data_IF_716386957958
#
_entry.id   IF_716386957958
#
_cell.length_a   1.000
_cell.length_b   1.000
_cell.length_c   1.000
_cell.angle_alpha   90.00
_cell.angle_beta   90.00
_cell.angle_gamma   90.00
#
_symmetry.space_group_name_H-M   'P 1'
#
loop_
_entity.id
_entity.type
_entity.pdbx_description
1 polymer ?
#
# COMPACT_ATOMS: atom_id res chain seq x y z
N UNK A 1 -7.74 -25.56 -22.21
CA UNK A 1 -7.31 -24.87 -21.14
C UNK A 1 -7.95 -24.57 -20.22
N UNK A 2 -7.87 -24.50 -19.07
CA UNK A 2 -8.42 -24.51 -17.73
C UNK A 2 -9.20 -22.75 -18.01
N UNK A 3 -10.24 -22.84 -17.12
CA UNK A 3 -10.72 -21.25 -17.20
C UNK A 3 -10.41 -20.33 -15.88
N UNK A 4 -9.80 -19.39 -16.68
CA UNK A 4 -8.76 -18.44 -15.28
C UNK A 4 -9.68 -18.54 -14.35
N UNK A 5 -9.30 -18.56 -12.52
CA UNK A 5 -10.11 -18.18 -11.52
C UNK A 5 -9.69 -16.80 -11.03
N UNK A 6 -10.03 -16.75 -10.35
CA UNK A 6 -9.83 -15.09 -9.84
C UNK A 6 -8.58 -15.23 -8.39
N UNK A 7 -8.04 -14.40 -8.74
CA UNK A 7 -6.43 -14.76 -7.56
C UNK A 7 -6.79 -14.12 -6.08
N UNK A 8 -8.05 -13.91 -5.72
CA UNK A 8 -8.28 -13.42 -4.53
C UNK A 8 -9.45 -14.41 -3.79
N UNK A 9 -10.86 -15.26 -4.40
CA UNK A 9 -11.69 -15.77 -4.52
C UNK A 9 -11.85 -17.27 -4.80
N UNK A 10 -10.90 -17.23 -5.77
CA UNK A 10 -11.11 -18.73 -6.75
C UNK A 10 -12.11 -18.61 -7.58
N UNK A 11 -13.02 -18.28 -7.51
CA UNK A 11 -14.31 -17.93 -8.30
C UNK A 11 -14.13 -17.73 -9.74
N UNK A 12 -14.74 -18.42 -10.63
CA UNK A 12 -14.76 -17.66 -12.21
C UNK A 12 -14.43 -16.73 -12.33
N UNK A 13 -13.80 -16.41 -13.90
CA UNK A 13 -13.40 -14.73 -14.43
C UNK A 13 -14.27 -14.72 -15.47
N UNK A 14 -14.43 -13.63 -15.91
CA UNK A 14 -14.77 -13.28 -17.43
C UNK A 14 -13.92 -12.48 -17.82
N UNK A 15 -13.69 -12.77 -19.20
CA UNK A 15 -12.80 -12.33 -20.05
C UNK A 15 -13.54 -10.49 -20.13
N UNK A 16 -12.90 -8.96 -19.85
CA UNK A 16 -14.00 -7.89 -20.02
C UNK A 16 -13.06 -6.99 -21.26
N UNK A 17 -11.75 -7.11 -21.13
CA UNK A 17 -11.04 -6.20 -22.44
C UNK A 17 -9.84 -6.59 -22.75
N UNK A 18 -8.96 -6.31 -23.62
CA UNK A 18 -7.58 -6.42 -23.90
C UNK A 18 -6.88 -5.35 -23.94
N UNK A 19 -5.84 -5.15 -23.87
CA UNK A 19 -5.00 -3.53 -23.97
C UNK A 19 -3.84 -3.84 -24.22
N UNK A 20 -3.07 -2.65 -24.58
CA UNK A 20 -2.03 -2.80 -25.25
C UNK A 20 -1.13 -2.46 -23.57
N UNK A 21 -0.24 -3.25 -23.33
CA UNK A 21 1.10 -2.82 -22.32
C UNK A 21 2.11 -2.52 -22.77
N UNK A 22 2.75 -1.59 -22.54
CA UNK A 22 4.22 -1.61 -22.71
C UNK A 22 4.65 -0.91 -24.49
N UNK A 23 3.46 -0.63 -24.78
CA UNK A 23 2.97 -0.55 -26.32
C UNK A 23 3.59 -1.56 -27.06
N UNK A 24 3.82 -3.03 -26.44
CA UNK A 24 4.38 -4.18 -27.27
C UNK A 24 3.51 -5.33 -26.54
N UNK A 25 2.94 -5.26 -25.40
CA UNK A 25 2.03 -6.72 -25.41
C UNK A 25 0.73 -6.72 -25.26
N UNK A 26 -0.17 -6.95 -26.21
CA UNK A 26 -1.47 -7.39 -26.03
C UNK A 26 -2.32 -8.38 -25.11
N UNK A 27 -2.74 -8.03 -23.97
CA UNK A 27 -3.01 -8.33 -22.45
C UNK A 27 -4.46 -8.26 -22.16
N UNK A 28 -4.83 -9.29 -21.50
CA UNK A 28 -6.66 -9.83 -21.42
C UNK A 28 -6.15 -9.39 -19.72
N UNK A 29 -7.59 -8.90 -19.65
CA UNK A 29 -7.88 -8.75 -18.24
C UNK A 29 -9.61 -8.94 -18.06
N UNK A 30 -9.83 -9.51 -16.66
CA UNK A 30 -10.42 -10.76 -16.37
C UNK A 30 -11.24 -9.93 -15.09
N UNK A 31 -12.30 -9.96 -14.87
CA UNK A 31 -13.39 -9.65 -13.87
C UNK A 31 -13.81 -10.65 -13.62
N UNK A 32 -14.08 -10.50 -11.68
CA UNK A 32 -14.74 -11.97 -11.19
C UNK A 32 -15.93 -10.56 -10.41
N UNK A 33 -16.75 -11.64 -10.82
CA UNK A 33 -18.50 -11.39 -10.65
C UNK A 33 -18.66 -11.33 -8.80
N UNK A 34 -18.18 -12.01 -8.38
CA UNK A 34 -18.29 -12.16 -6.80
C UNK A 34 -17.34 -11.37 -6.20
N UNK A 35 -16.25 -10.94 -6.10
CA UNK A 35 -15.37 -10.20 -5.20
C UNK A 35 -15.44 -8.79 -5.92
N UNK A 36 -15.21 -8.73 -7.13
CA UNK A 36 -15.15 -7.59 -7.71
C UNK A 36 -13.53 -7.22 -8.29
N UNK A 37 -12.89 -8.03 -7.56
CA UNK A 37 -11.60 -8.14 -8.54
C UNK A 37 -11.43 -8.05 -10.10
N UNK A 38 -10.14 -7.46 -10.11
CA UNK A 38 -10.09 -7.45 -11.77
C UNK A 38 -8.93 -7.69 -11.70
N UNK A 39 -8.66 -8.52 -12.94
CA UNK A 39 -6.56 -8.84 -12.61
C UNK A 39 -6.45 -9.35 -14.32
N UNK A 40 -5.11 -9.14 -14.59
CA UNK A 40 -4.53 -9.64 -15.77
C UNK A 40 -4.52 -11.39 -15.86
N UNK A 41 -4.01 -11.72 -17.22
CA UNK A 41 -3.59 -13.08 -17.27
C UNK A 41 -2.49 -12.87 -16.85
N UNK A 42 -1.38 -14.36 -16.71
CA UNK A 42 -0.63 -14.35 -16.27
C UNK A 42 0.55 -13.47 -16.81
N UNK A 43 1.41 -12.27 -15.66
CA UNK A 43 1.63 -11.46 -16.54
C UNK A 43 3.52 -11.52 -16.64
N UNK A 44 3.35 -12.00 -17.96
CA UNK A 44 4.75 -12.68 -18.21
C UNK A 44 5.82 -11.46 -18.68
N UNK A 45 5.12 -10.31 -18.54
CA UNK A 45 5.75 -8.92 -19.03
C UNK A 45 6.52 -8.61 -18.01
N UNK A 46 6.12 -9.33 -16.67
CA UNK A 46 5.82 -8.29 -15.44
C UNK A 46 7.73 -7.97 -14.81
N UNK A 47 8.70 -8.67 -15.61
CA UNK A 47 10.33 -8.58 -15.19
C UNK A 47 10.73 -7.34 -15.62
N UNK A 48 10.38 -7.40 -17.40
CA UNK A 48 10.28 -6.13 -18.10
C UNK A 48 9.92 -5.26 -17.47
N UNK A 49 9.23 -4.63 -17.01
CA UNK A 49 7.97 -3.89 -16.45
C UNK A 49 8.73 -2.77 -15.23
N UNK A 50 9.95 -3.22 -14.68
CA UNK A 50 10.38 -3.36 -13.36
C UNK A 50 12.19 -2.76 -14.22
N UNK A 51 12.57 -2.92 -14.92
CA UNK A 51 13.61 -2.30 -15.79
C UNK A 51 13.87 -0.78 -15.64
N UNK A 52 12.73 -0.49 -16.00
CA UNK A 52 12.97 0.83 -15.49
C UNK A 52 12.43 1.95 -14.14
N UNK A 53 13.19 1.49 -13.57
CA UNK A 53 13.00 1.85 -12.17
C UNK A 53 11.89 2.77 -11.42
N UNK A 54 12.23 4.02 -12.52
CA UNK A 54 11.14 5.39 -11.67
C UNK A 54 10.23 5.44 -13.17
N UNK A 55 8.98 5.75 -13.06
CA UNK A 55 8.22 6.27 -14.01
C UNK A 55 8.34 8.02 -13.64
N UNK A 56 9.33 8.12 -14.65
CA UNK A 56 9.80 9.74 -14.89
C UNK A 56 8.60 11.01 -14.81
N UNK A 57 7.65 10.56 -15.04
CA UNK A 57 6.32 10.95 -15.14
C UNK A 57 5.55 10.97 -13.73
N UNK A 58 5.70 10.38 -12.71
CA UNK A 58 5.33 10.78 -10.94
C UNK A 58 5.70 11.65 -10.71
N UNK A 59 4.95 12.72 -11.21
CA UNK A 59 5.70 13.94 -10.24
C UNK A 59 5.20 13.99 -8.88
N UNK A 60 3.80 13.58 -8.72
CA UNK A 60 3.03 13.08 -7.33
C UNK A 60 3.53 12.52 -6.54
N UNK A 61 4.99 11.71 -6.61
CA UNK A 61 5.29 10.69 -5.62
C UNK A 61 5.90 11.63 -3.85
N UNK A 62 5.97 12.81 -3.86
CA UNK A 62 6.26 13.71 -2.75
C UNK A 62 5.15 14.47 -2.21
N UNK A 63 4.11 14.73 -3.16
CA UNK A 63 2.86 15.40 -2.40
C UNK A 63 2.04 13.90 -1.54
N UNK A 64 1.91 12.45 -1.95
CA UNK A 64 1.59 11.27 -1.64
C UNK A 64 2.15 11.38 -0.32
N UNK A 65 3.33 11.45 -0.33
CA UNK A 65 3.92 11.02 0.74
C UNK A 65 4.37 11.52 1.95
N UNK A 66 3.71 12.67 1.62
CA UNK A 66 3.43 13.64 2.65
C UNK A 66 1.80 13.43 3.83
N UNK A 67 0.80 13.56 1.93
CA UNK A 67 -1.05 13.18 2.65
C UNK A 67 -0.56 11.46 3.56
N UNK A 68 0.51 10.53 3.29
CA UNK A 68 0.64 9.70 3.34
C UNK A 68 1.07 9.44 5.31
N UNK A 69 1.91 10.22 5.56
CA UNK A 69 2.41 10.37 6.53
C UNK A 69 1.85 11.68 7.52
N UNK A 70 0.38 12.42 7.12
CA UNK A 70 -0.45 12.70 8.13
C UNK A 70 -1.16 11.74 8.51
N UNK A 71 -2.04 11.34 7.43
CA UNK A 71 -3.11 10.16 7.93
C UNK A 71 -2.48 9.49 8.76
N UNK A 72 -1.21 8.70 8.34
CA UNK A 72 -0.78 7.49 9.37
C UNK A 72 -0.16 8.06 10.45
N UNK A 73 0.22 9.45 10.89
CA UNK A 73 0.38 10.57 12.02
C UNK A 73 -1.07 10.46 12.81
N UNK A 74 -2.01 10.67 12.04
CA UNK A 74 -3.65 11.04 12.91
C UNK A 74 -3.66 9.29 13.47
N UNK A 75 -4.03 8.32 12.53
CA UNK A 75 -4.30 6.80 12.85
C UNK A 75 -3.37 6.34 14.30
N UNK A 76 -2.21 6.36 13.88
CA UNK A 76 -1.04 5.84 15.20
C UNK A 76 -1.22 7.06 16.39
N UNK A 77 -1.34 8.12 16.22
CA UNK A 77 -1.62 8.62 17.21
C UNK A 77 -2.93 8.52 18.00
N UNK A 78 -3.92 8.45 17.61
CA UNK A 78 -5.18 7.77 18.24
C UNK A 78 -5.77 6.22 18.47
N UNK A 79 -5.35 5.82 17.31
CA UNK A 79 -5.61 4.44 17.81
C UNK A 79 -4.50 3.32 17.82
N UNK A 80 -3.30 3.63 18.00
CA UNK A 80 -1.87 2.73 17.83
C UNK A 80 -1.23 3.03 18.97
N UNK A 81 0.11 1.98 19.26
CA UNK A 81 0.62 2.25 20.62
C UNK A 81 1.31 3.08 19.78
N UNK A 82 2.02 4.68 19.72
CA UNK A 82 2.85 5.42 19.39
C UNK A 82 4.31 5.27 19.70
N UNK A 83 4.69 3.87 20.63
CA UNK A 83 5.82 3.97 21.37
C UNK A 83 6.10 2.29 20.47
N UNK A 84 5.30 1.89 20.41
CA UNK A 84 5.88 1.04 19.08
C UNK A 84 6.39 0.76 17.94
N UNK A 85 6.89 -0.13 17.05
CA UNK A 85 7.70 -0.18 15.91
C UNK A 85 6.72 -0.10 14.82
N UNK A 86 6.90 0.60 13.47
CA UNK A 86 6.42 0.64 12.24
C UNK A 86 6.99 -0.33 11.01
N UNK A 87 6.60 -0.58 10.24
CA UNK A 87 7.42 -0.82 9.25
C UNK A 87 6.02 -0.61 7.91
N UNK A 88 7.22 0.03 6.76
CA UNK A 88 6.50 0.67 5.75
C UNK A 88 7.16 -0.57 4.59
N UNK A 89 6.30 -1.16 4.01
CA UNK A 89 6.84 -2.67 3.23
C UNK A 89 6.32 -1.93 1.65
N UNK A 90 7.18 -2.14 0.69
CA UNK A 90 7.38 -1.32 -0.62
C UNK A 90 7.69 -0.09 -0.61
N UNK A 91 8.51 0.24 0.41
CA UNK A 91 8.58 1.64 0.70
C UNK A 91 9.48 2.68 0.05
N UNK A 92 9.71 2.19 -0.99
CA UNK A 92 10.64 2.94 -2.72
C UNK A 92 11.51 2.79 -1.81
N UNK A 93 12.48 4.40 -2.19
CA UNK A 93 13.14 5.23 -1.54
C UNK A 93 13.70 5.49 -0.63
N UNK A 94 12.17 5.04 0.47
CA UNK A 94 12.31 5.30 2.30
C UNK A 94 12.21 7.01 2.19
N UNK A 95 11.38 7.51 1.57
CA UNK A 95 10.99 8.78 1.82
C UNK A 95 9.52 8.89 3.03
N UNK A 96 8.65 8.11 2.64
CA UNK A 96 8.00 7.89 3.86
C UNK A 96 8.75 7.55 5.29
N UNK A 97 8.97 6.64 5.28
CA UNK A 97 9.98 6.24 6.50
C UNK A 97 10.45 7.68 6.88
N UNK A 98 11.46 8.02 6.20
CA UNK A 98 12.04 9.30 7.58
C UNK A 98 11.03 10.56 7.70
N UNK A 99 9.63 11.00 6.68
CA UNK A 99 8.88 11.47 7.07
C UNK A 99 8.32 10.95 8.40
N UNK A 100 7.95 9.82 8.37
CA UNK A 100 7.76 9.37 9.73
C UNK A 100 8.52 9.50 11.20
N UNK A 101 9.93 9.45 11.16
CA UNK A 101 10.94 9.25 12.08
C UNK A 101 11.39 10.78 12.23
N UNK A 102 11.00 11.99 11.24
CA UNK A 102 10.81 13.26 11.53
C UNK A 102 9.74 13.72 12.53
N UNK A 103 8.99 13.17 12.69
CA UNK A 103 7.71 13.38 13.46
C UNK A 103 8.08 12.74 15.04
N UNK A 104 8.43 11.65 14.93
CA UNK A 104 8.81 10.58 15.86
C UNK A 104 8.62 9.64 16.24
N UNK A 105 8.13 8.59 15.05
CA UNK A 105 7.65 7.56 14.96
C UNK A 105 8.75 6.05 14.83
N UNK A 106 9.05 5.24 15.25
CA UNK A 106 9.83 4.28 14.69
C UNK A 106 9.44 3.25 13.94
N UNK A 107 9.91 3.55 12.93
CA UNK A 107 9.59 3.20 11.57
C UNK A 107 10.42 2.95 10.45
N UNK A 108 10.48 1.83 9.89
CA UNK A 108 11.32 1.23 9.61
C UNK A 108 10.88 0.66 8.18
N UNK A 109 11.89 0.43 6.92
CA UNK A 109 11.77 0.21 5.74
C UNK A 109 11.77 -0.89 5.31
N UNK A 110 10.68 -1.70 4.19
CA UNK A 110 11.18 -2.96 3.58
C UNK A 110 10.61 -2.60 2.23
N UNK A 111 11.82 -3.04 1.02
CA UNK A 111 11.52 -2.72 -0.76
C UNK A 111 12.29 -3.79 -0.97
N UNK A 112 11.11 -4.60 -2.03
CA UNK A 112 12.37 -5.55 -2.88
C UNK A 112 12.93 -4.79 -3.78
N UNK A 113 12.78 -4.16 -4.60
CA UNK A 113 12.77 -3.38 -6.13
C UNK A 113 13.76 -2.25 -5.70
N UNK A 114 13.54 -1.55 -4.92
CA UNK A 114 14.35 -0.16 -4.80
C UNK A 114 15.49 -0.18 -3.82
N UNK A 115 16.74 0.76 -3.98
CA UNK A 115 17.51 0.81 -2.28
C UNK A 115 17.05 1.92 -1.55
N UNK A 116 17.11 1.96 -0.28
CA UNK A 116 16.66 2.95 0.69
C UNK A 116 17.98 4.09 0.13
N UNK A 117 17.56 5.24 -0.17
CA UNK A 117 18.35 6.17 -0.19
C UNK A 117 17.85 7.65 1.20
N UNK A 118 16.77 7.35 1.59
CA UNK A 118 15.96 8.45 2.73
C UNK A 118 16.05 8.06 4.11
N UNK A 119 16.12 6.68 4.30
CA UNK A 119 15.68 5.74 5.42
C UNK A 119 17.02 4.77 5.74
N UNK A 120 18.45 5.12 5.73
CA UNK A 120 19.28 4.19 5.62
C UNK A 120 20.09 4.10 6.97
N UNK A 121 19.74 2.64 7.61
CA UNK A 121 20.14 2.47 8.61
C UNK A 121 19.14 2.04 9.66
N UNK A 122 17.78 2.44 8.97
CA UNK A 122 16.61 1.95 9.31
C UNK A 122 15.44 0.52 8.62
N UNK A 123 16.64 -0.78 8.35
CA UNK A 123 16.16 -0.87 7.15
C UNK A 123 15.08 -2.53 8.41
N UNK A 124 14.44 -3.02 7.81
CA UNK A 124 13.34 -4.23 8.83
C UNK A 124 14.29 -5.01 9.87
N UNK A 125 15.50 -5.12 8.69
CA UNK A 125 16.07 -5.95 9.69
C UNK A 125 17.13 -5.50 11.15
N UNK A 126 16.56 -4.17 11.43
CA UNK A 126 16.86 -3.66 12.11
C UNK A 126 15.83 -3.76 13.44
N UNK A 127 14.55 -4.39 12.73
CA UNK A 127 13.51 -4.41 14.21
C UNK A 127 14.11 -5.41 15.21
N UNK A 128 13.87 -4.61 16.77
CA UNK A 128 14.01 -5.72 17.55
C UNK A 128 13.53 -6.41 18.77
N UNK A 129 11.81 -6.15 18.19
CA UNK A 129 10.83 -7.04 18.86
C UNK A 129 10.02 -7.81 18.43
N UNK A 130 10.53 -8.01 17.00
CA UNK A 130 9.43 -9.02 15.94
C UNK A 130 7.81 -8.39 15.51
N UNK A 131 7.51 -6.94 16.74
CA UNK A 131 6.09 -7.38 16.57
C UNK A 131 5.50 -5.91 15.93
N UNK A 132 5.22 -5.62 14.83
CA UNK A 132 4.99 -4.31 14.24
C UNK A 132 3.77 -4.30 14.64
N UNK A 133 3.58 -2.71 14.98
CA UNK A 133 2.29 -2.11 15.25
C UNK A 133 1.11 -2.11 14.47
N UNK A 134 1.86 -1.35 13.63
CA UNK A 134 1.53 -0.81 12.02
C UNK A 134 2.39 -1.19 11.04
N UNK A 135 1.38 -1.81 9.93
CA UNK A 135 2.84 -1.79 8.92
C UNK A 135 1.60 -1.10 7.84
N UNK A 136 2.67 -0.40 7.18
CA UNK A 136 1.70 0.34 6.13
C UNK A 136 2.41 -0.31 4.52
N UNK A 137 1.73 0.04 3.50
CA UNK A 137 1.60 -0.89 2.10
C UNK A 137 1.22 0.20 1.22
N UNK A 138 2.27 1.31 0.87
CA UNK A 138 0.77 2.17 -0.07
C UNK A 138 1.56 1.97 -1.59
N UNK A 139 1.10 1.55 -2.25
CA UNK A 139 0.71 1.78 -4.32
C UNK A 139 1.54 0.55 -3.95
N UNK A 140 1.32 -0.53 -3.68
CA UNK A 140 1.54 -2.01 -4.00
C UNK A 140 1.23 -2.58 -4.04
N UNK A 141 -0.19 -3.16 -3.36
CA UNK A 141 -1.32 -4.06 -3.80
C UNK A 141 -1.73 -5.04 -4.79
N UNK A 142 -1.89 -3.67 -5.83
CA UNK A 142 -2.17 -3.52 -7.50
C UNK A 142 -0.78 -4.36 -8.29
N UNK A 143 0.35 -4.66 -7.36
CA UNK A 143 1.30 -4.92 -8.15
C UNK A 143 1.54 -6.58 -7.99
N UNK A 144 0.73 -7.14 -6.95
CA UNK A 144 1.08 -8.05 -6.40
C UNK A 144 0.60 -9.57 -7.11
N UNK A 145 1.20 -10.58 -7.78
CA UNK A 145 1.03 -11.78 -8.51
C UNK A 145 0.03 -12.52 -7.60
N UNK A 146 -0.06 -12.54 -6.34
CA UNK A 146 -0.68 -13.50 -5.33
C UNK A 146 -1.40 -12.70 -4.55
N UNK A 147 -2.07 -11.62 -4.60
CA UNK A 147 -2.44 -11.00 -3.35
C UNK A 147 -2.90 -11.36 -2.64
N UNK A 148 -3.30 -12.76 -2.15
CA UNK A 148 -3.67 -13.17 -0.98
C UNK A 148 -2.63 -13.88 0.19
N UNK A 149 -1.72 -14.38 -0.83
CA UNK A 149 -0.48 -15.23 0.01
C UNK A 149 0.34 -14.30 -0.30
N UNK A 150 0.41 -12.72 -0.75
CA UNK A 150 1.09 -11.66 -0.14
C UNK A 150 0.35 -11.00 1.41
N UNK A 151 -0.49 -10.97 1.03
CA UNK A 151 -1.24 -10.55 2.67
C UNK A 151 -1.31 -11.29 3.43
N UNK A 152 -1.27 -12.52 3.42
CA UNK A 152 -1.06 -13.67 4.50
C UNK A 152 0.39 -13.17 5.18
N UNK A 153 1.70 -13.13 4.47
CA UNK A 153 3.14 -12.68 4.78
C UNK A 153 3.17 -11.60 5.66
N UNK A 154 2.36 -10.45 4.99
CA UNK A 154 2.13 -8.79 6.18
C UNK A 154 1.42 -9.21 7.14
N UNK A 155 -0.02 -10.12 7.15
CA UNK A 155 -0.79 -10.46 8.24
C UNK A 155 0.21 -10.97 9.61
N UNK A 156 1.49 -11.83 8.89
CA UNK A 156 2.24 -12.56 9.99
C UNK A 156 2.99 -11.44 10.36
N UNK A 157 3.44 -10.61 9.87
CA UNK A 157 4.40 -9.01 10.12
C UNK A 157 3.23 -8.22 11.38
N UNK A 158 2.00 -7.87 11.06
CA UNK A 158 1.63 -7.02 11.89
C UNK A 158 -0.01 -7.51 11.62
N UNK A 159 -0.88 -7.46 12.63
CA UNK A 159 -2.81 -7.38 12.15
C UNK A 159 -3.16 -6.24 11.85
N UNK A 160 -2.47 -4.89 11.42
CA UNK A 160 -2.91 -4.12 11.24
C UNK A 160 -2.10 -3.42 9.89
N UNK A 161 -2.86 -3.09 8.66
CA UNK A 161 -2.17 -2.93 7.34
C UNK A 161 -2.58 -1.78 7.06
N UNK A 162 -2.14 -0.47 7.00
CA UNK A 162 -2.50 0.80 6.29
C UNK A 162 -1.99 0.53 4.64
N UNK A 163 -2.86 0.35 3.76
CA UNK A 163 -2.55 0.52 2.64
C UNK A 163 -3.43 1.29 1.66
N UNK A 164 -3.02 1.93 0.24
CA UNK A 164 -3.26 2.60 -0.65
C UNK A 164 -3.10 1.39 -1.99
N UNK A 165 -4.42 1.78 -3.05
CA UNK A 165 -4.40 1.48 -4.07
C UNK A 165 -5.57 2.40 -4.63
N UNK A 166 -6.32 2.40 -5.80
CA UNK A 166 -6.89 3.35 -6.18
C UNK A 166 -8.37 1.68 -6.63
N UNK A 167 -9.88 2.83 -5.86
CA UNK A 167 -10.81 1.77 -6.44
C UNK A 167 -10.89 1.97 -8.01
N UNK A 168 -11.60 1.03 -8.68
CA UNK A 168 -11.99 1.35 -9.73
C UNK A 168 -13.27 1.45 -10.12
N UNK A 169 -13.87 2.89 -10.83
CA UNK A 169 -15.44 3.01 -10.83
C UNK A 169 -16.08 2.00 -11.46
N UNK A 170 -17.48 1.96 -10.85
CA UNK A 170 -18.30 1.06 -11.43
C UNK A 170 -19.44 2.20 -12.42
N UNK A 171 -19.87 1.85 -13.36
CA UNK A 171 -19.01 0.71 -14.48
C UNK A 171 -17.80 0.57 -14.51
N UNK A 172 -17.25 -1.17 -14.57
CA UNK A 172 -15.67 -0.66 -14.94
C UNK A 172 -15.36 -0.21 -16.01
N UNK A 173 -14.02 0.99 -16.05
CA UNK A 173 -13.82 1.71 -17.11
C UNK A 173 -13.37 0.87 -18.26
N UNK A 174 -13.59 1.40 -19.51
CA UNK A 174 -12.46 1.04 -20.41
C UNK A 174 -11.27 1.68 -20.81
N UNK A 175 -9.82 0.62 -21.10
CA UNK A 175 -8.67 0.79 -20.85
C UNK A 175 -8.13 2.14 -20.67
N UNK A 176 -8.90 3.27 -22.22
CA UNK A 176 -8.25 4.39 -22.07
C UNK A 176 -8.97 5.47 -21.25
N UNK A 177 -9.92 4.73 -20.50
CA UNK A 177 -10.68 6.50 -19.63
C UNK A 177 -10.43 6.19 -18.18
N UNK A 178 -9.45 5.29 -17.89
CA UNK A 178 -8.80 4.94 -16.44
C UNK A 178 -7.52 5.08 -16.45
N UNK A 179 -6.65 6.32 -15.79
CA UNK A 179 -4.85 6.52 -15.92
C UNK A 179 -4.35 5.17 -14.88
N UNK A 180 -5.09 4.91 -14.05
CA UNK A 180 -4.61 3.91 -12.89
C UNK A 180 -4.51 2.32 -13.65
N UNK A 181 -5.10 2.03 -14.85
CA UNK A 181 -4.47 0.84 -15.65
C UNK A 181 -3.10 1.08 -15.68
N UNK A 182 -2.65 2.27 -15.99
CA UNK A 182 -0.80 2.81 -16.08
C UNK A 182 -0.01 1.61 -17.10
N UNK A 183 -0.93 1.82 -18.25
CA UNK A 183 -0.90 0.72 -19.71
C UNK A 183 0.69 0.61 -20.14
N UNK A 184 1.54 2.21 -19.86
CA UNK A 184 2.70 2.47 -19.94
C UNK A 184 3.33 1.87 -19.41
N UNK A 185 3.24 1.47 -18.12
CA UNK A 185 4.34 1.01 -17.57
C UNK A 185 4.42 -0.51 -16.95
N UNK A 186 2.82 -1.20 -17.11
CA UNK A 186 2.32 -2.62 -17.47
C UNK A 186 2.89 -3.51 -15.64
N UNK A 187 2.93 -2.43 -14.74
CA UNK A 187 3.09 -2.52 -13.66
C UNK A 187 1.70 -3.28 -12.72
N UNK A 188 0.99 -2.18 -12.68
CA UNK A 188 -0.49 -2.74 -12.25
C UNK A 188 -1.13 -3.92 -12.82
N UNK A 189 -1.24 -5.18 -12.01
CA UNK A 189 -1.80 -6.28 -12.77
C UNK A 189 -3.04 -6.42 -11.89
N UNK A 190 -3.41 -5.51 -10.98
CA UNK A 190 -4.67 -5.96 -9.98
C UNK A 190 -5.29 -4.84 -9.66
N UNK A 191 -6.56 -4.85 -9.78
CA UNK A 191 -7.37 -3.60 -9.38
C UNK A 191 -8.61 -4.15 -8.79
N UNK A 192 -8.91 -3.16 -7.75
CA UNK A 192 -9.78 -3.53 -6.33
C UNK A 192 -11.39 -2.53 -6.74
N UNK A 193 -11.70 -3.49 -5.80
CA UNK A 193 -13.50 -2.79 -4.95
C UNK A 193 -13.17 -3.08 -3.90
N UNK A 194 -14.04 -1.98 -3.25
CA UNK A 194 -14.94 -2.03 -1.80
C UNK A 194 -15.07 -3.63 -1.62
N UNK A 195 -15.57 -4.09 -2.17
CA UNK A 195 -16.03 -5.55 -1.80
C UNK A 195 -15.17 -6.60 -1.85
N UNK A 196 -13.97 -6.39 -3.11
CA UNK A 196 -13.21 -6.69 -2.67
C UNK A 196 -12.09 -7.50 -1.00
N UNK A 197 -12.19 -5.90 -0.56
CA UNK A 197 -11.62 -6.11 0.51
C UNK A 197 -11.80 -6.48 1.81
N UNK A 198 -13.70 -5.87 1.44
CA UNK A 198 -14.27 -6.60 2.39
C UNK A 198 -14.53 -8.25 2.74
N UNK A 199 -13.98 -8.69 1.32
CA UNK A 199 -14.36 -10.43 1.34
C UNK A 199 -12.51 -10.80 1.70
N UNK A 200 -11.75 -9.90 1.40
CA UNK A 200 -10.13 -10.30 2.22
C UNK A 200 -10.36 -10.31 3.74
N UNK A 201 -11.00 -9.01 4.12
CA UNK A 201 -10.80 -8.96 5.76
C UNK A 201 -12.12 -9.87 6.19
N UNK A 202 -13.11 -10.68 5.59
CA UNK A 202 -13.84 -11.65 6.34
C UNK A 202 -13.24 -12.78 6.25
N UNK A 203 -11.86 -13.15 4.52
CA UNK A 203 -11.32 -14.41 4.92
C UNK A 203 -10.43 -14.44 5.72
N UNK A 204 -9.86 -13.15 6.68
CA UNK A 204 -8.63 -13.47 7.74
C UNK A 204 -9.15 -12.74 9.10
N UNK A 205 -10.38 -12.69 9.10
CA UNK A 205 -11.08 -11.77 10.82
C UNK A 205 -10.87 -10.91 10.90
N UNK A 206 -10.50 -9.85 10.02
CA UNK A 206 -10.03 -8.39 10.01
C UNK A 206 -11.48 -7.58 10.23
N UNK A 207 -11.37 -6.31 10.64
CA UNK A 207 -12.15 -5.33 10.03
C UNK A 207 -11.76 -4.85 8.68
N UNK A 208 -12.37 -4.12 8.33
CA UNK A 208 -11.90 -3.23 7.07
C UNK A 208 -12.73 -1.97 7.02
N UNK A 209 -11.23 -0.69 6.96
CA UNK A 209 -12.25 0.45 7.28
C UNK A 209 -11.77 0.69 5.24
N UNK A 210 -12.41 2.05 4.79
CA UNK A 210 -11.67 2.83 3.86
C UNK A 210 -12.24 4.40 3.83
N UNK A 211 -11.41 5.26 3.06
CA UNK A 211 -12.06 6.49 2.86
C UNK A 211 -12.81 6.59 1.84
N UNK A 212 -13.06 5.96 0.82
CA UNK A 212 -14.02 5.06 -0.39
C UNK A 212 -13.54 5.74 -1.83
N UNK A 213 -11.90 5.88 -1.39
CA UNK A 213 -11.19 5.87 -2.54
C UNK A 213 -10.35 4.63 -3.14
N UNK A 214 -9.10 5.46 -1.86
CA UNK A 214 -7.77 5.10 -2.25
C UNK A 214 -6.71 4.60 -1.06
N UNK A 215 -7.71 4.81 -0.15
CA UNK A 215 -6.94 4.68 0.78
C UNK A 215 -7.66 3.82 2.26
N UNK A 216 -7.08 2.68 2.93
CA UNK A 216 -7.20 1.22 3.08
C UNK A 216 -7.11 0.62 4.66
N UNK A 217 -7.80 0.31 5.18
CA UNK A 217 -7.11 -0.09 6.65
C UNK A 217 -7.58 -1.55 7.32
N UNK A 218 -6.70 -2.13 6.99
CA UNK A 218 -7.23 -4.04 7.43
C UNK A 218 -6.50 -4.05 9.15
N UNK A 219 -7.68 -4.46 10.22
CA UNK A 219 -7.19 -4.15 11.28
C UNK A 219 -8.31 -5.30 12.33
N UNK A 220 -7.60 -5.88 13.10
CA UNK A 220 -8.06 -6.70 14.61
C UNK A 220 -8.81 -5.56 15.34
N UNK A 221 -8.70 -4.39 15.18
CA UNK A 221 -9.21 -3.25 15.88
C UNK A 221 -10.35 -3.21 15.62
N UNK A 222 -11.72 -2.55 16.11
CA UNK A 222 -12.78 -2.01 16.06
C UNK A 222 -12.97 -1.01 15.85
N UNK A 223 -13.28 0.11 15.26
CA UNK A 223 -13.44 1.62 15.24
C UNK A 223 -15.09 1.89 14.78
N UNK A 224 -15.39 2.85 15.31
CA UNK A 224 -16.75 3.65 14.91
C UNK A 224 -16.80 3.78 13.27
N UNK A 225 -17.93 3.39 12.38
CA UNK A 225 -17.53 3.38 11.38
C UNK A 225 -16.79 4.81 10.29
N UNK A 226 -17.32 5.46 11.25
CA UNK A 226 -16.74 6.85 10.45
C UNK A 226 -15.31 7.71 10.97
N UNK A 227 -15.10 6.70 11.76
CA UNK A 227 -13.55 7.17 12.26
C UNK A 227 -12.35 7.39 11.50
N UNK A 228 -12.55 5.85 10.46
CA UNK A 228 -11.30 6.15 10.22
C UNK A 228 -11.34 7.09 8.62
N UNK A 229 -12.40 7.26 7.91
CA UNK A 229 -13.07 8.35 7.26
C UNK A 229 -12.64 9.83 7.76
N UNK A 230 -13.12 9.85 8.93
CA UNK A 230 -12.60 11.43 9.52
C UNK A 230 -10.99 11.71 10.04
N UNK A 231 -10.84 10.52 10.59
CA UNK A 231 -9.47 11.10 10.49
C UNK A 231 -8.58 11.32 9.45
N UNK A 232 -8.61 10.44 8.25
CA UNK A 232 -7.95 10.51 6.90
C UNK A 232 -8.22 11.85 6.14
N UNK A 233 -9.86 12.56 6.05
CA UNK A 233 -10.06 13.49 5.81
C UNK A 233 -9.06 15.08 6.20
N UNK A 234 -9.50 14.58 7.95
CA UNK A 234 -8.96 16.19 8.73
C UNK A 234 -7.57 15.70 9.17
N UNK A 235 -6.78 14.93 8.36
CA UNK A 235 -5.08 14.97 8.80
C UNK A 235 -4.40 15.47 8.62
N UNK A 236 -4.78 16.55 7.57
CA UNK A 236 -3.75 17.65 7.34
C UNK A 236 -4.05 18.98 8.37
N UNK A 237 -4.68 18.94 8.99
CA UNK A 237 -5.49 20.21 10.10
C UNK A 237 -4.76 19.31 11.33
N UNK A 238 -5.02 18.10 11.69
CA UNK A 238 -4.47 17.30 12.49
C UNK A 238 -2.85 17.47 13.32
N UNK A 239 -2.27 16.95 12.21
CA UNK A 239 -1.15 16.34 12.16
C UNK A 239 0.01 17.41 12.85
N UNK A 240 -0.26 18.40 12.10
CA UNK A 240 0.64 20.02 12.56
C UNK A 240 0.09 20.35 14.31
N UNK A 241 -0.68 19.84 14.91
CA UNK A 241 -1.06 20.08 16.45
C UNK A 241 -0.34 18.75 17.14
N UNK A 242 -0.41 17.91 16.60
CA UNK A 242 0.35 16.29 16.71
C UNK A 242 1.87 16.43 16.65
N UNK A 243 2.21 17.13 16.22
CA UNK A 243 4.07 17.42 15.77
C UNK A 243 4.24 18.21 16.84
N UNK A 244 3.70 18.79 17.87
CA UNK A 244 3.91 19.37 18.78
C UNK A 244 4.03 18.66 20.01
N UNK A 245 3.39 17.35 19.98
CA UNK A 245 3.21 16.57 21.03
C UNK A 245 4.74 15.41 20.90
N UNK A 246 4.98 15.26 19.89
CA UNK A 246 5.96 14.40 19.57
C UNK A 246 7.59 14.70 19.41
N UNK A 247 8.26 14.21 20.01
CA UNK A 247 9.73 14.25 19.82
C UNK A 247 10.40 13.61 18.50
N UNK A 248 11.10 14.66 17.46
CA UNK A 248 12.04 14.17 16.03
C UNK A 248 12.51 13.25 16.57
N UNK A 249 12.76 12.25 15.66
CA UNK A 249 14.14 11.35 15.72
C UNK A 249 15.63 11.88 14.97
N UNK A 250 15.03 12.72 14.08
CA UNK A 250 15.88 13.81 13.16
C UNK A 250 17.56 13.31 13.53
N UNK A 251 17.74 14.17 14.76
CA UNK A 251 18.94 14.15 15.56
C UNK A 251 19.17 12.83 16.05
N UNK A 252 18.64 12.04 16.58
CA UNK A 252 19.19 10.55 17.63
C UNK A 252 19.48 9.61 16.20
N UNK A 253 18.95 10.30 14.97
CA UNK A 253 18.86 8.69 13.95
C UNK A 253 20.72 9.19 13.62
N UNK A 254 20.40 10.91 13.34
CA UNK A 254 21.91 10.98 12.24
C UNK A 254 22.97 10.72 13.78
N UNK A 255 23.29 10.87 14.64
CA UNK A 255 23.93 10.70 15.59
C UNK A 255 24.32 8.26 15.35
N UNK A 256 23.29 8.44 15.64
CA UNK A 256 23.18 6.38 15.55
C UNK A 256 24.05 6.09 14.08
N UNK A 257 23.19 6.82 12.88
CA UNK A 257 23.85 6.60 11.66
C UNK A 257 25.60 6.95 11.84
N UNK A 258 26.03 7.93 12.07
CA UNK A 258 27.03 7.99 12.59
C UNK A 258 28.08 7.06 13.14
N UNK A 259 27.68 6.62 14.33
CA UNK A 259 28.31 5.78 15.17
C UNK A 259 28.17 4.18 14.56
N UNK A 260 27.78 4.31 13.40
CA UNK A 260 27.70 2.59 13.04
C UNK A 260 28.74 2.69 11.67
N UNK A 261 28.93 3.84 11.35
CA UNK A 261 29.92 4.17 9.83
C UNK A 261 31.27 3.91 10.72
#
# INVERSE_FOLDING_TARGET
MANPVCRICTFSVSEVFSANLLKKYSVKYFQCSKCGYVQTEDPFWLEESYYSSINDSDTGMMMRNLWHRNVTTTLIYFLFNKKGQFLDYGGGYGVFVRLMRDIGFDDYWQDKYRKNLFAQGFENTKIKNGQIELLTCFEAFEHFVDPVTELEKLLKTSQNILLSTEFYPEPLPNPDEWWYFSMEHGQHIGFFQEKTFEYLAGKFNLYFYTNGQNLHLLTEKRLPPSAFKWMSKFSKIITPLLKTRMKSLTIQDSEKIKASS
#
